data_IF_586699359318
#
_entry.id   IF_586699359318
#
_cell.length_a   1.000
_cell.length_b   1.000
_cell.length_c   1.000
_cell.angle_alpha   90.00
_cell.angle_beta   90.00
_cell.angle_gamma   90.00
#
_symmetry.space_group_name_H-M   'P 1'
#
loop_
_entity.id
_entity.type
_entity.pdbx_description
1 polymer ?
#
# COMPACT_ATOMS: atom_id res chain seq x y z
N UNK A 1 -9.90 -3.73 -9.57
CA UNK A 1 -10.69 -3.64 -8.04
C UNK A 1 -11.53 -2.91 -7.97
N UNK A 2 -12.79 -2.75 -7.80
CA UNK A 2 -13.71 -2.14 -7.31
C UNK A 2 -14.07 -0.76 -8.51
N UNK A 3 -14.46 -1.50 -9.70
CA UNK A 3 -14.56 -0.94 -10.71
C UNK A 3 -13.76 -0.67 -11.47
N UNK A 4 -12.29 -0.23 -11.31
CA UNK A 4 -11.14 0.31 -12.03
C UNK A 4 -10.43 -1.15 -12.38
N UNK A 5 -10.35 -1.04 -14.06
CA UNK A 5 -9.18 -1.79 -14.57
C UNK A 5 -7.48 -1.52 -14.49
N UNK A 6 -6.68 -2.15 -13.52
CA UNK A 6 -5.65 -2.54 -14.27
C UNK A 6 -5.29 -3.57 -14.88
N UNK A 7 -4.46 -3.28 -15.77
CA UNK A 7 -4.06 -4.32 -16.63
C UNK A 7 -2.49 -4.55 -16.53
N UNK A 8 -1.68 -3.91 -16.12
CA UNK A 8 -0.16 -3.86 -16.17
C UNK A 8 0.14 -3.14 -14.87
N UNK A 9 1.68 -3.71 -14.16
CA UNK A 9 1.63 -2.87 -12.74
C UNK A 9 1.96 -0.85 -13.33
N UNK A 10 2.34 -1.19 -14.62
CA UNK A 10 2.19 0.72 -14.94
C UNK A 10 1.37 1.09 -14.37
N UNK A 11 0.00 0.76 -14.61
CA UNK A 11 -1.52 1.40 -14.07
C UNK A 11 -1.39 1.55 -12.69
N UNK A 12 -0.77 0.95 -12.03
CA UNK A 12 -0.62 1.54 -10.39
C UNK A 12 0.58 2.10 -9.86
N UNK A 13 1.71 2.22 -10.41
CA UNK A 13 2.86 2.77 -10.05
C UNK A 13 2.37 4.54 -9.66
N UNK A 14 1.87 5.15 -10.30
CA UNK A 14 1.53 6.43 -9.69
C UNK A 14 0.98 7.04 -8.88
N UNK A 15 0.37 5.43 -8.19
CA UNK A 15 -0.40 5.45 -7.05
C UNK A 15 0.19 4.70 -5.72
N UNK A 16 1.54 4.11 -5.95
CA UNK A 16 2.82 3.78 -4.78
C UNK A 16 3.07 5.12 -4.22
N UNK A 17 3.51 5.01 -2.72
CA UNK A 17 3.51 6.29 -1.96
C UNK A 17 5.35 5.71 -2.19
N UNK A 18 5.80 6.79 -2.20
CA UNK A 18 7.50 6.36 -3.11
C UNK A 18 8.05 7.43 -1.85
N UNK A 19 7.15 7.63 -0.86
CA UNK A 19 7.98 8.39 0.70
C UNK A 19 8.19 7.88 1.73
N UNK A 20 8.89 7.90 2.63
CA UNK A 20 8.69 6.73 4.25
C UNK A 20 7.51 6.11 4.56
N UNK A 21 6.86 5.51 4.63
CA UNK A 21 5.60 4.50 5.01
C UNK A 21 5.45 4.02 6.24
N UNK A 22 6.71 4.41 6.98
CA UNK A 22 7.31 3.68 7.82
C UNK A 22 5.86 4.23 9.66
N UNK A 23 5.88 5.62 9.63
CA UNK A 23 4.94 5.90 10.92
C UNK A 23 3.68 6.79 10.02
N UNK A 24 2.41 6.70 10.64
CA UNK A 24 1.43 7.22 9.55
C UNK A 24 0.93 7.35 11.43
N UNK A 25 0.39 9.41 10.96
CA UNK A 25 -0.33 9.70 12.14
C UNK A 25 -1.31 10.56 12.37
N UNK A 26 -2.24 9.93 13.04
CA UNK A 26 -3.88 9.89 13.43
C UNK A 26 -4.36 11.44 13.72
N UNK A 27 -4.32 12.32 12.89
CA UNK A 27 -4.05 13.35 13.51
C UNK A 27 -5.26 14.40 13.58
N UNK A 28 -6.19 14.30 13.69
CA UNK A 28 -7.20 14.61 13.61
C UNK A 28 -8.49 13.87 14.61
N UNK A 29 -9.20 15.22 15.34
CA UNK A 29 -10.75 15.12 16.11
C UNK A 29 -11.60 14.72 15.35
N UNK A 30 -12.20 13.62 15.15
CA UNK A 30 -13.56 13.44 14.38
C UNK A 30 -14.36 11.87 15.19
N UNK A 31 -15.42 11.32 15.21
CA UNK A 31 -15.72 10.37 15.54
C UNK A 31 -15.77 8.85 14.78
N UNK A 32 -14.74 9.19 13.63
CA UNK A 32 -14.60 7.84 12.99
C UNK A 32 -12.95 7.50 13.18
N UNK A 33 -12.95 5.78 13.75
CA UNK A 33 -11.29 6.13 14.08
C UNK A 33 -10.83 4.81 12.58
N UNK A 34 -9.91 4.98 12.26
CA UNK A 34 -9.38 4.09 11.26
C UNK A 34 -9.88 2.85 10.88
N UNK A 35 -10.45 2.87 10.09
CA UNK A 35 -11.48 1.66 9.64
C UNK A 35 -10.22 0.89 8.68
N UNK A 36 -9.92 -0.37 9.14
CA UNK A 36 -9.04 -1.36 8.43
C UNK A 36 -10.23 -2.32 7.48
N UNK A 37 -10.03 -3.06 6.47
CA UNK A 37 -11.18 -4.06 5.79
C UNK A 37 -9.67 -5.23 5.16
N UNK A 38 -9.60 -6.28 5.71
CA UNK A 38 -8.92 -7.06 4.90
C UNK A 38 -9.63 -7.57 3.49
N UNK A 39 -8.28 -7.51 2.32
CA UNK A 39 -9.60 -7.61 1.40
C UNK A 39 -8.90 -9.01 0.31
N UNK A 40 -7.02 -9.40 1.13
CA UNK A 40 -7.22 -10.88 0.28
C UNK A 40 -6.20 -11.38 0.65
N UNK A 41 -5.67 -12.25 1.00
CA UNK A 41 -4.39 -13.09 1.03
C UNK A 41 -4.41 -14.62 -0.03
N UNK A 42 -2.80 -14.43 0.04
CA UNK A 42 -1.81 -15.60 -1.45
C UNK A 42 -1.29 -15.99 -0.45
N UNK A 43 -1.08 -16.22 0.95
CA UNK A 43 -0.01 -16.56 1.79
C UNK A 43 -0.68 -18.21 2.28
N UNK A 44 0.62 -18.73 1.94
CA UNK A 44 0.47 -20.36 2.37
C UNK A 44 0.71 -20.25 4.66
N UNK A 45 1.12 -19.10 4.41
CA UNK A 45 1.23 -18.81 5.96
C UNK A 45 -0.06 -18.25 6.75
N UNK A 46 -0.04 -18.26 7.65
CA UNK A 46 -1.13 -17.45 8.81
C UNK A 46 -0.33 -16.28 9.04
N UNK A 47 -1.35 -15.63 8.64
CA UNK A 47 -0.61 -13.80 8.58
C UNK A 47 -2.07 -12.72 9.36
N UNK A 48 -1.23 -12.00 10.68
CA UNK A 48 -1.38 -11.17 11.80
C UNK A 48 -1.29 -9.48 11.55
N UNK A 49 -1.86 -9.09 10.96
CA UNK A 49 -1.86 -7.59 10.90
C UNK A 49 -1.83 -6.78 12.41
N UNK A 50 -1.20 -6.01 12.54
CA UNK A 50 -0.53 -5.50 14.04
C UNK A 50 -0.54 -4.19 13.69
N UNK A 51 -0.68 -3.25 14.97
CA UNK A 51 -0.46 -1.95 14.48
C UNK A 51 0.23 -1.31 16.16
N UNK A 52 1.06 -0.59 16.05
CA UNK A 52 1.89 -0.38 17.30
C UNK A 52 2.10 1.30 17.57
N UNK A 53 2.14 1.89 18.97
CA UNK A 53 3.25 3.10 18.73
C UNK A 53 3.64 3.72 18.75
N UNK A 54 4.56 4.31 17.62
CA UNK A 54 6.01 4.38 17.07
C UNK A 54 6.97 4.64 18.89
N UNK A 55 6.27 4.99 19.65
CA UNK A 55 6.84 5.33 21.54
C UNK A 55 7.10 3.84 21.60
N UNK A 56 6.60 3.03 21.72
CA UNK A 56 6.13 1.52 21.99
C UNK A 56 6.17 0.15 21.23
N UNK A 57 7.18 0.43 20.09
CA UNK A 57 7.19 -0.79 18.76
C UNK A 57 7.01 -2.37 19.45
N UNK A 58 7.29 -2.43 20.25
CA UNK A 58 7.02 -4.26 21.17
C UNK A 58 5.89 -4.23 22.02
N UNK A 59 4.98 -3.18 22.00
CA UNK A 59 3.64 -3.67 22.23
C UNK A 59 2.51 -3.53 21.23
N UNK A 60 2.55 -4.28 20.39
CA UNK A 60 2.26 -4.29 19.42
C UNK A 60 0.46 -4.79 18.89
N UNK A 61 -0.43 -4.27 19.19
CA UNK A 61 -1.97 -5.21 18.95
C UNK A 61 -2.79 -5.40 17.72
N UNK A 62 -2.84 -6.82 17.55
CA UNK A 62 -3.54 -7.54 16.69
C UNK A 62 -4.83 -6.47 15.90
N UNK A 63 -4.75 -6.20 14.80
CA UNK A 63 -6.20 -6.13 13.78
C UNK A 63 -6.79 -7.34 13.21
N UNK A 64 -6.61 -7.42 12.37
CA UNK A 64 -6.44 -8.79 11.48
C UNK A 64 -6.06 -9.78 11.53
N UNK A 65 -6.29 -11.39 12.05
CA UNK A 65 -5.73 -12.19 12.14
C UNK A 65 -6.25 -13.14 11.84
N UNK A 66 -5.60 -14.24 11.99
CA UNK A 66 -5.81 -15.66 11.52
C UNK A 66 -6.43 -16.25 9.63
N UNK A 67 -5.70 -15.32 9.21
CA UNK A 67 -6.29 -15.52 7.59
C UNK A 67 -5.12 -15.96 6.81
N UNK A 68 -5.44 -16.87 5.63
CA UNK A 68 -4.19 -17.81 5.34
C UNK A 68 -5.32 -18.09 4.18
N UNK A 69 -4.43 -18.17 3.13
CA UNK A 69 -4.82 -19.27 1.87
C UNK A 69 -4.80 -18.46 0.50
N UNK A 70 -5.34 -18.94 -0.52
CA UNK A 70 -4.94 -18.21 -1.63
C UNK A 70 -6.48 -17.45 -2.17
N UNK A 71 -7.31 -16.42 -1.39
CA UNK A 71 -8.60 -15.95 -2.03
C UNK A 71 -8.91 -14.79 -1.29
N UNK A 72 -9.15 -14.16 -1.99
CA UNK A 72 -10.38 -12.76 -1.60
C UNK A 72 -11.01 -13.36 -0.80
N UNK A 73 -10.85 -12.52 0.47
CA UNK A 73 -11.61 -12.65 2.09
C UNK A 73 -13.08 -12.16 2.02
N UNK A 74 -13.62 -11.29 1.15
CA UNK A 74 -15.21 -11.10 1.09
C UNK A 74 -15.40 -10.13 0.04
N UNK A 75 -16.48 -9.87 -0.86
CA UNK A 75 -17.30 -9.07 -1.62
C UNK A 75 -17.44 -8.02 -0.97
N UNK A 76 -17.28 -7.47 0.18
CA UNK A 76 -17.71 -6.14 0.49
C UNK A 76 -19.09 -5.91 0.55
N UNK A 77 -19.84 -6.59 0.62
CA UNK A 77 -21.47 -6.40 0.57
C UNK A 77 -22.22 -6.60 1.87
N UNK A 78 -23.45 -6.01 2.27
CA UNK A 78 -24.47 -6.35 3.24
C UNK A 78 -24.00 -7.67 3.71
N UNK A 79 -24.19 -8.63 2.86
CA UNK A 79 -24.29 -10.54 2.97
C UNK A 79 -23.07 -10.85 3.35
N UNK A 80 -22.22 -10.35 2.30
CA UNK A 80 -20.72 -11.15 2.65
C UNK A 80 -19.60 -9.62 2.83
N UNK A 81 -19.59 -8.87 4.24
CA UNK A 81 -18.83 -7.77 4.37
C UNK A 81 -16.78 -7.82 4.72
N UNK A 82 -16.28 -7.05 4.01
CA UNK A 82 -14.92 -7.61 4.39
C UNK A 82 -14.75 -7.47 6.37
N UNK A 83 -13.82 -8.73 6.32
CA UNK A 83 -13.46 -8.73 7.92
C UNK A 83 -12.65 -7.07 8.12
N UNK A 84 -13.08 -6.90 9.09
CA UNK A 84 -12.40 -5.54 9.39
C UNK A 84 -11.86 -5.34 11.12
N UNK A 85 -11.18 -4.02 11.35
CA UNK A 85 -10.69 -3.90 12.23
C UNK A 85 -10.55 -2.40 12.72
N UNK A 86 -10.77 -2.03 13.71
CA UNK A 86 -11.00 -0.58 14.63
C UNK A 86 -9.06 0.16 14.99
N UNK A 87 -8.70 0.83 14.56
CA UNK A 87 -7.47 1.81 14.98
C UNK A 87 -8.07 1.77 16.53
N UNK A 88 -7.13 1.15 17.58
CA UNK A 88 -7.09 0.72 19.27
C UNK A 88 -6.27 1.88 19.79
N UNK A 89 -4.81 2.81 19.01
CA UNK A 89 -4.57 3.94 19.57
C UNK A 89 -4.70 4.71 19.66
N UNK A 90 -4.66 5.65 20.84
CA UNK A 90 -5.32 7.61 20.76
C UNK A 90 -5.03 8.01 19.43
N UNK A 91 -5.74 9.06 19.34
CA UNK A 91 -5.62 9.99 18.76
C UNK A 91 -4.07 10.66 18.70
N UNK A 92 -3.74 11.38 17.74
CA UNK A 92 -2.48 12.20 17.57
C UNK A 92 -1.41 11.14 17.47
N UNK A 93 -1.37 9.87 18.12
CA UNK A 93 -0.14 9.09 18.14
C UNK A 93 0.42 8.53 16.55
N UNK A 94 1.39 8.89 16.76
CA UNK A 94 2.52 8.34 15.67
C UNK A 94 2.01 6.31 16.14
N UNK A 95 1.75 5.92 14.56
CA UNK A 95 1.36 4.34 14.75
C UNK A 95 2.44 3.66 13.48
N UNK A 96 2.74 2.37 13.82
CA UNK A 96 3.87 1.75 12.78
C UNK A 96 2.82 0.46 12.79
N UNK A 97 2.90 -0.40 11.63
CA UNK A 97 2.38 -1.71 11.06
C UNK A 97 3.41 -2.16 11.37
N UNK A 98 3.13 -3.91 11.99
CA UNK A 98 3.45 -5.31 11.83
C UNK A 98 2.62 -6.32 10.77
N UNK A 99 3.67 -7.30 10.25
CA UNK A 99 2.84 -8.54 10.03
C UNK A 99 3.44 -9.73 10.52
N UNK A 100 3.00 -10.05 11.67
CA UNK A 100 2.97 -11.63 12.21
C UNK A 100 2.56 -12.40 11.06
N UNK A 101 3.80 -13.28 10.46
CA UNK A 101 3.57 -14.81 9.67
C UNK A 101 4.03 -16.04 10.24
N UNK A 102 2.93 -16.71 10.04
CA UNK A 102 3.51 -18.33 11.36
C UNK A 102 3.50 -19.82 10.14
N UNK A 103 4.31 -19.97 10.33
CA UNK A 103 4.15 -21.39 9.31
C UNK A 103 4.43 -22.64 10.59
N UNK A 104 3.77 -23.11 10.72
CA UNK A 104 4.15 -24.21 11.93
C UNK A 104 3.88 -23.19 13.34
N UNK A 105 5.26 -24.35 13.98
CA UNK A 105 5.74 -23.19 15.38
C UNK A 105 7.14 -22.20 15.05
N UNK A 106 7.37 -21.59 13.80
CA UNK A 106 7.99 -20.64 13.49
C UNK A 106 7.32 -19.27 13.19
N UNK A 107 7.43 -18.14 14.07
CA UNK A 107 6.80 -17.06 13.37
C UNK A 107 7.89 -15.81 13.49
N UNK A 108 7.48 -15.35 12.14
CA UNK A 108 8.05 -13.85 11.80
C UNK A 108 7.61 -12.80 11.35
N UNK A 109 8.16 -11.43 11.97
CA UNK A 109 7.57 -10.48 12.14
C UNK A 109 8.45 -9.25 11.35
N UNK A 110 7.14 -8.96 10.03
CA UNK A 110 7.79 -7.85 9.53
C UNK A 110 7.40 -6.42 10.31
N UNK A 111 8.27 -5.15 9.96
CA UNK A 111 7.52 -4.43 10.40
C UNK A 111 7.17 -3.33 9.17
N UNK A 112 6.63 -2.10 9.31
CA UNK A 112 6.78 -1.21 8.67
C UNK A 112 7.92 -0.06 8.42
N UNK A 113 9.06 -0.10 10.08
CA UNK A 113 10.23 0.27 9.78
C UNK A 113 11.33 -1.14 9.42
N UNK A 114 11.92 -0.56 7.80
CA UNK A 114 12.74 -1.65 7.44
C UNK A 114 14.10 -1.68 8.32
N UNK A 115 13.91 -0.69 9.40
CA UNK A 115 15.64 -0.71 10.12
C UNK A 115 14.97 -1.49 11.39
N UNK A 116 13.75 -2.07 11.46
CA UNK A 116 13.21 -2.79 12.70
C UNK A 116 13.10 -4.44 12.14
N UNK A 117 13.33 -4.74 10.37
CA UNK A 117 13.50 -5.89 10.00
C UNK A 117 14.67 -6.27 10.12
N UNK A 118 15.00 -7.86 10.14
CA UNK A 118 16.21 -8.59 10.44
C UNK A 118 17.01 -8.66 9.31
N UNK A 119 16.98 -8.46 8.13
CA UNK A 119 17.21 -8.20 6.53
C UNK A 119 17.16 -6.23 5.99
N UNK A 120 16.93 -5.92 7.05
CA UNK A 120 16.83 -4.35 6.87
C UNK A 120 16.00 -3.71 5.39
N UNK A 121 15.03 -4.97 4.80
CA UNK A 121 14.21 -4.39 3.78
C UNK A 121 12.78 -4.09 4.04
N UNK A 122 11.70 -3.77 2.72
CA UNK A 122 10.48 -3.03 3.30
C UNK A 122 10.19 -4.29 2.74
N UNK A 123 9.10 -4.74 3.40
CA UNK A 123 8.21 -5.64 3.07
C UNK A 123 6.84 -5.28 3.21
N UNK A 124 6.56 -3.52 2.89
CA UNK A 124 5.14 -3.15 3.12
C UNK A 124 5.33 -2.40 2.04
N UNK A 125 4.59 -2.23 0.71
CA UNK A 125 4.21 -1.59 -0.24
C UNK A 125 2.71 -0.65 0.33
N UNK A 126 2.27 0.78 -0.29
CA UNK A 126 1.84 1.31 0.00
C UNK A 126 1.08 1.85 -1.24
N UNK A 127 -0.24 1.67 -1.29
CA UNK A 127 -0.85 2.50 -2.40
C UNK A 127 -1.75 3.94 -1.92
N UNK A 128 -2.40 4.90 -2.57
CA UNK A 128 -2.75 5.94 -2.37
C UNK A 128 -4.09 5.59 -3.78
N UNK A 129 -5.19 5.57 -3.17
CA UNK A 129 -6.38 5.12 -3.78
C UNK A 129 -7.64 6.23 -3.36
N UNK A 130 -7.54 6.98 -4.16
CA UNK A 130 -8.33 8.90 -3.84
C UNK A 130 -9.37 8.25 -4.76
N UNK A 131 -8.92 7.34 -5.55
CA UNK A 131 -10.22 7.21 -6.87
C UNK A 131 -11.63 6.59 -6.00
N UNK A 132 -11.56 5.89 -5.22
CA UNK A 132 -12.23 5.39 -3.92
C UNK A 132 -13.36 5.96 -3.24
N UNK A 133 -13.05 7.72 -3.37
CA UNK A 133 -14.10 8.61 -2.72
C UNK A 133 -15.51 8.61 -3.29
N UNK A 134 -15.85 8.23 -2.20
CA UNK A 134 -17.82 8.10 -2.06
C UNK A 134 -18.08 6.81 -2.67
N UNK A 135 -16.95 5.81 -2.86
CA UNK A 135 -17.34 4.38 -2.61
C UNK A 135 -17.54 3.65 -1.20
N UNK A 136 -18.58 2.64 -1.39
CA UNK A 136 -19.17 2.36 -0.07
C UNK A 136 -18.97 0.64 0.08
N UNK A 137 -18.46 0.53 1.24
CA UNK A 137 -18.42 -1.35 1.01
C UNK A 137 -18.61 -1.47 2.33
N UNK A 138 -19.30 -2.97 2.75
CA UNK A 138 -19.43 -3.20 4.05
C UNK A 138 -18.24 -4.07 4.77
N UNK A 139 -17.88 -3.58 6.18
CA UNK A 139 -17.20 -4.08 6.48
C UNK A 139 -17.54 -4.37 8.18
N UNK A 140 -17.20 -6.14 8.59
CA UNK A 140 -17.64 -6.62 10.02
C UNK A 140 -16.43 -6.47 11.19
N UNK A 141 -16.25 -5.34 11.52
CA UNK A 141 -15.29 -5.40 12.84
C UNK A 141 -15.82 -6.82 14.67
N UNK A 142 -16.50 -7.42 13.99
CA UNK A 142 -17.17 -8.35 14.59
C UNK A 142 -18.42 -8.35 15.44
N UNK A 143 -18.99 -6.88 15.18
CA UNK A 143 -20.62 -6.49 15.71
C UNK A 143 -21.26 -6.38 14.03
N UNK A 144 -21.08 -6.99 13.15
CA UNK A 144 -22.24 -7.07 11.86
C UNK A 144 -21.34 -6.16 10.62
N UNK A 145 -22.17 -6.52 9.86
CA UNK A 145 -21.20 -5.23 8.71
C UNK A 145 -22.43 -4.10 9.25
N UNK A 146 -20.85 -3.16 9.04
CA UNK A 146 -20.95 -1.69 8.61
C UNK A 146 -20.83 -0.72 7.47
N UNK A 147 -21.28 -0.10 7.05
CA UNK A 147 -21.11 0.52 5.87
C UNK A 147 -20.08 1.82 5.81
N UNK A 148 -18.83 1.55 5.60
CA UNK A 148 -17.72 2.43 5.44
C UNK A 148 -17.35 3.02 4.01
N UNK A 149 -18.25 4.36 3.79
CA UNK A 149 -17.85 5.42 3.04
C UNK A 149 -16.37 5.80 3.13
N UNK A 150 -15.58 5.34 1.60
CA UNK A 150 -14.28 5.49 1.53
C UNK A 150 -14.07 6.99 1.22
N UNK A 151 -13.35 7.75 1.13
CA UNK A 151 -12.45 9.19 0.87
C UNK A 151 -11.39 8.90 0.19
N UNK A 152 -10.90 10.59 0.18
CA UNK A 152 -9.36 10.45 -0.56
C UNK A 152 -8.26 10.37 0.35
N UNK A 153 -8.50 10.00 1.50
CA UNK A 153 -7.71 9.40 2.48
C UNK A 153 -7.60 7.89 2.31
N UNK A 154 -8.27 6.84 1.12
CA UNK A 154 -7.95 5.43 1.25
C UNK A 154 -6.60 5.20 0.74
N UNK A 155 -6.01 4.02 1.84
CA UNK A 155 -4.53 3.63 1.13
C UNK A 155 -5.08 1.70 0.94
N UNK A 156 -4.27 1.59 0.41
CA UNK A 156 -3.80 -0.36 0.32
C UNK A 156 -2.67 -0.49 1.03
N UNK A 157 -2.45 -1.57 2.01
CA UNK A 157 -1.45 -2.41 2.46
C UNK A 157 -1.06 -3.41 1.80
N UNK A 158 -0.03 -3.81 1.25
CA UNK A 158 0.49 -4.96 0.54
C UNK A 158 2.19 -5.42 1.52
N UNK A 159 1.55 -6.57 1.33
CA UNK A 159 2.63 -6.71 2.51
C UNK A 159 3.13 -8.36 1.91
N UNK A 160 4.45 -8.60 2.09
CA UNK A 160 5.45 -10.26 1.73
C UNK A 160 5.58 -10.56 3.20
N UNK A 161 5.18 -12.13 3.23
CA UNK A 161 5.05 -12.76 4.56
C UNK A 161 6.50 -13.17 4.85
N UNK A 162 6.62 -13.60 3.51
CA UNK A 162 8.70 -14.17 3.20
C UNK A 162 9.79 -13.25 3.42
N UNK A 163 10.74 -13.72 3.97
CA UNK A 163 12.36 -12.58 3.63
C UNK A 163 12.25 -12.40 2.14
N UNK A 164 12.22 -11.09 1.72
CA UNK A 164 12.37 -11.25 -0.11
C UNK A 164 12.97 -11.98 -0.86
N UNK A 165 14.81 -12.07 -0.51
CA UNK A 165 15.47 -13.51 -0.89
C UNK A 165 14.41 -14.54 -1.12
N UNK A 166 13.15 -15.09 -0.90
CA UNK A 166 12.47 -16.14 -0.68
C UNK A 166 11.25 -15.71 -1.35
N UNK A 167 10.88 -14.44 -1.40
CA UNK A 167 9.64 -14.06 -1.72
C UNK A 167 9.32 -13.83 -3.14
N UNK A 168 8.18 -14.26 -3.63
CA UNK A 168 8.19 -13.72 -5.55
C UNK A 168 7.76 -12.14 -5.86
N UNK A 169 7.56 -11.49 -4.49
CA UNK A 169 7.97 -9.77 -4.84
C UNK A 169 6.65 -9.57 -5.23
N UNK A 170 5.36 -10.50 -5.43
CA UNK A 170 4.34 -9.91 -5.95
C UNK A 170 3.07 -8.95 -5.01
N UNK A 171 3.71 -8.82 -4.04
CA UNK A 171 2.97 -8.02 -2.62
C UNK A 171 1.32 -8.51 -2.66
N UNK A 172 0.98 -9.77 -2.90
CA UNK A 172 -0.26 -10.05 -2.57
C UNK A 172 -0.18 -10.99 -1.38
N UNK A 173 0.21 -11.62 -0.36
CA UNK A 173 0.19 -12.39 0.53
C UNK A 173 -0.61 -11.87 1.92
N UNK A 174 -0.54 -10.28 1.83
CA UNK A 174 -1.63 -9.97 2.53
C UNK A 174 -1.92 -8.50 2.07
N UNK A 175 -3.46 -8.28 1.54
CA UNK A 175 -4.02 -6.89 1.19
C UNK A 175 -5.01 -6.28 2.20
N UNK A 176 -4.35 -5.47 2.72
CA UNK A 176 -5.83 -4.59 3.79
C UNK A 176 -5.60 -2.85 3.02
N UNK A 177 -6.97 -2.76 3.31
CA UNK A 177 -7.65 -1.72 2.84
C UNK A 177 -8.04 -0.66 3.91
N UNK A 178 -6.95 0.54 3.71
CA UNK A 178 -7.42 1.35 5.12
C UNK A 178 -7.72 2.44 4.62
N UNK A 179 -8.81 3.07 5.57
CA UNK A 179 -9.43 4.78 5.25
C UNK A 179 -8.95 5.30 6.96
N UNK A 180 -7.50 5.86 6.15
CA UNK A 180 -6.78 7.48 6.96
C UNK A 180 -7.78 8.16 7.38
N UNK A 181 -7.75 9.12 8.34
CA UNK A 181 -8.37 10.62 8.03
C UNK A 181 -7.86 11.41 7.91
N UNK A 182 -8.70 12.75 7.19
CA UNK A 182 -8.49 13.48 6.76
C UNK A 182 -7.71 14.44 6.99
N UNK A 183 -6.57 14.52 7.09
CA UNK A 183 -5.81 15.76 6.73
C UNK A 183 -3.91 14.82 7.90
N UNK A 184 -3.16 14.43 7.11
CA UNK A 184 -1.84 14.01 7.45
C UNK A 184 -0.90 13.38 7.51
N UNK A 185 -1.55 11.78 6.33
CA UNK A 185 -0.02 11.28 6.03
C UNK A 185 0.43 12.23 5.94
N UNK A 186 1.73 12.83 5.76
CA UNK A 186 2.89 13.25 5.00
C UNK A 186 3.49 12.37 4.68
N UNK A 187 3.48 11.89 3.70
CA UNK A 187 3.95 11.86 2.33
C UNK A 187 5.00 12.63 1.56
N UNK A 188 6.50 13.10 2.04
CA UNK A 188 7.13 13.93 2.22
C UNK A 188 7.49 13.94 0.81
N UNK A 189 7.28 14.90 0.18
CA UNK A 189 7.19 14.74 -1.64
C UNK A 189 6.55 13.99 -2.31
N UNK A 190 5.36 14.02 -2.91
CA UNK A 190 5.70 13.66 -4.61
C UNK A 190 6.24 14.90 -5.38
N UNK A 191 7.72 14.57 -5.37
CA UNK A 191 8.90 15.04 -6.20
C UNK A 191 8.05 14.36 -7.45
N UNK A 192 7.66 15.03 -8.42
CA UNK A 192 7.24 14.71 -10.08
C UNK A 192 8.44 13.90 -10.23
N UNK A 193 8.42 12.68 -10.79
CA UNK A 193 9.37 11.98 -11.32
C UNK A 193 9.76 13.10 -12.33
N UNK A 194 10.82 13.11 -12.96
CA UNK A 194 11.87 13.78 -13.97
C UNK A 194 11.13 12.58 -15.05
N UNK A 195 10.74 13.36 -16.22
CA UNK A 195 10.55 12.66 -17.59
C UNK A 195 12.18 11.80 -17.38
N UNK A 196 12.33 10.73 -17.07
CA UNK A 196 13.69 10.51 -16.88
C UNK A 196 14.42 10.12 -18.74
N UNK A 197 15.08 11.29 -18.94
CA UNK A 197 16.46 11.49 -20.41
C UNK A 197 15.56 11.17 -21.64
N UNK A 198 13.83 10.75 -21.63
CA UNK A 198 13.68 10.04 -22.91
C UNK A 198 13.09 11.08 -23.91
N UNK A 199 12.30 11.91 -23.16
CA UNK A 199 12.45 13.48 -24.19
C UNK A 199 13.54 14.45 -24.43
N UNK A 200 14.86 14.60 -23.45
CA UNK A 200 15.94 14.79 -24.30
C UNK A 200 16.63 13.55 -25.10
N UNK A 201 16.61 12.71 -24.95
CA UNK A 201 16.65 11.55 -26.11
C UNK A 201 15.97 11.91 -27.57
N UNK A 202 14.92 11.68 -27.41
CA UNK A 202 13.73 12.28 -28.46
C UNK A 202 14.34 13.74 -29.33
N UNK A 203 14.47 14.57 -28.51
CA UNK A 203 14.63 15.88 -28.99
C UNK A 203 16.22 15.84 -29.36
N UNK A 204 16.78 15.68 -29.17
CA UNK A 204 18.43 15.31 -29.24
C UNK A 204 18.85 14.33 -31.04
N UNK A 205 17.84 13.31 -30.87
CA UNK A 205 17.72 12.45 -31.95
C UNK A 205 16.83 12.95 -33.48
N UNK A 206 16.11 14.54 -32.95
CA UNK A 206 14.99 15.20 -34.35
C UNK A 206 16.48 16.45 -35.05
N UNK A 207 17.40 16.90 -33.92
CA UNK A 207 18.05 17.75 -33.81
C UNK A 207 19.26 17.04 -34.93
N UNK A 208 19.92 16.13 -34.64
CA UNK A 208 20.49 15.57 -35.14
C UNK A 208 20.26 14.60 -36.61
N UNK A 209 18.92 14.57 -36.59
CA UNK A 209 18.79 14.32 -38.40
C UNK A 209 18.79 15.33 -39.02
N UNK A 210 18.42 16.18 -38.77
CA UNK A 210 18.09 17.62 -39.25
C UNK A 210 19.35 18.05 -39.72
N UNK A 211 20.39 18.23 -38.92
CA UNK A 211 21.91 18.32 -39.28
C UNK A 211 22.11 17.48 -40.33
N UNK A 212 22.03 16.16 -40.08
CA UNK A 212 22.59 14.79 -41.06
C UNK A 212 21.90 15.42 -42.47
N UNK A 213 20.98 16.11 -42.48
CA UNK A 213 20.27 16.28 -43.68
C UNK A 213 21.01 17.06 -44.73
N UNK A 214 21.34 18.59 -43.76
CA UNK A 214 21.91 19.05 -44.59
C UNK A 214 23.30 19.24 -45.45
N UNK A 215 23.79 18.00 -44.14
CA UNK A 215 25.77 17.91 -44.84
C UNK A 215 25.30 16.99 -46.44
N UNK A 216 24.51 16.35 -46.58
CA UNK A 216 24.04 15.42 -47.81
C UNK A 216 23.89 16.10 -49.32
N UNK A 217 23.16 17.24 -48.94
CA UNK A 217 22.80 18.50 -50.09
C UNK A 217 24.22 19.20 -50.76
N UNK A 218 25.25 19.33 -49.71
CA UNK A 218 26.60 20.11 -50.14
C UNK A 218 27.73 18.77 -51.21
N UNK A 219 27.17 17.79 -51.41
CA UNK A 219 28.20 16.18 -51.69
C UNK A 219 27.62 16.49 -53.51
N UNK A 220 26.52 17.41 -53.84
CA UNK A 220 26.21 16.79 -55.31
C UNK A 220 27.10 17.92 -56.37
N UNK A 221 28.07 17.31 -56.41
CA UNK A 221 28.85 18.35 -57.58
C UNK A 221 30.20 17.55 -57.99
#
# INVERSE_FOLDING_TARGET
LLGTSYTTNADIDSLMVTTPNVYWSDLVSGSSPYQFAGISVSAGRLNALQIYDKSTPNTALSLLSGVTGNKILAQGTIADPFPGAINPIAQGTDVGFKLESKSGNTVTVWDSDPTANSDQIDHLLVYHLPQLKGAVFYVDNGFGPEAVVYDEYTYLLAWEDLPLSRSDSDYNDNIVLVKALPDRIIITNTTPVPEPATLALIGSGLVGTIFARRKKKDLSV
#
